data_IF_103959705041
#
_entry.id   IF_103959705041
#
_cell.length_a   1.000
_cell.length_b   1.000
_cell.length_c   1.000
_cell.angle_alpha   90.00
_cell.angle_beta   90.00
_cell.angle_gamma   90.00
#
_symmetry.space_group_name_H-M   'P 1'
#
loop_
_entity.id
_entity.type
_entity.pdbx_description
1 polymer ?
#
# COMPACT_ATOMS: atom_id res chain seq x y z
N UNK A 1 -2.20 -5.23 11.52
CA UNK A 1 -3.14 -4.00 12.87
C UNK A 1 -4.89 -4.06 11.50
N UNK A 2 -5.93 -4.38 11.82
CA UNK A 2 -7.19 -4.27 10.72
C UNK A 2 -8.05 -3.19 12.06
N UNK A 3 -8.01 -1.69 11.11
CA UNK A 3 -8.90 -0.96 11.85
C UNK A 3 -9.97 -0.16 10.88
N UNK A 4 -11.17 -0.23 11.10
CA UNK A 4 -12.18 0.00 10.36
C UNK A 4 -12.29 1.75 10.17
N UNK A 5 -13.28 2.41 9.68
CA UNK A 5 -13.44 3.52 9.10
C UNK A 5 -13.89 4.57 10.43
N UNK A 6 -14.47 3.40 11.67
CA UNK A 6 -14.66 4.17 12.76
C UNK A 6 -13.91 4.22 14.11
N UNK A 7 -12.17 4.28 13.35
CA UNK A 7 -11.22 3.61 14.33
C UNK A 7 -11.03 2.64 15.17
N UNK A 8 -12.32 1.63 15.61
CA UNK A 8 -12.44 0.26 15.93
C UNK A 8 -11.32 -0.92 15.73
N UNK A 9 -10.13 -1.23 16.47
CA UNK A 9 -9.98 -2.19 16.31
C UNK A 9 -10.36 -3.40 15.84
N UNK A 10 -10.22 -3.75 14.94
CA UNK A 10 -11.06 -5.59 14.54
C UNK A 10 -9.96 -6.85 14.85
N UNK A 11 -8.12 -6.58 14.55
CA UNK A 11 -7.72 -7.53 14.70
C UNK A 11 -6.23 -7.49 14.30
N UNK A 12 -5.24 -8.02 15.01
CA UNK A 12 -4.00 -7.78 15.34
C UNK A 12 -3.33 -9.63 14.15
N UNK A 13 -2.51 -9.12 13.34
CA UNK A 13 -1.46 -10.81 13.08
C UNK A 13 -2.41 -11.27 12.10
N UNK A 14 -3.22 -10.81 11.65
CA UNK A 14 -4.28 -11.35 10.27
C UNK A 14 -3.24 -11.30 8.81
N UNK A 15 -3.70 -12.32 8.18
CA UNK A 15 -2.85 -12.56 7.13
C UNK A 15 -3.40 -11.85 6.03
N UNK A 16 -3.08 -10.62 5.42
CA UNK A 16 -3.69 -10.05 4.46
C UNK A 16 -3.11 -11.23 3.04
N UNK A 17 -3.93 -11.28 2.21
CA UNK A 17 -3.48 -11.75 0.59
C UNK A 17 -4.75 -11.47 -0.55
N UNK A 18 -4.33 -11.85 -1.58
CA UNK A 18 -5.08 -11.76 -2.66
C UNK A 18 -6.90 -12.40 -1.77
N UNK A 19 -7.95 -11.81 -2.20
CA UNK A 19 -9.04 -12.01 -2.20
C UNK A 19 -9.64 -13.31 -3.36
N UNK A 20 -10.76 -14.22 -2.88
CA UNK A 20 -10.75 -15.33 -4.03
C UNK A 20 -11.56 -14.51 -5.23
N UNK A 21 -11.09 -14.99 -6.46
CA UNK A 21 -11.47 -14.79 -7.33
C UNK A 21 -10.47 -13.21 -8.02
N UNK A 22 -9.72 -12.85 -7.44
CA UNK A 22 -9.46 -11.47 -7.93
C UNK A 22 -7.91 -11.68 -8.48
N UNK A 23 -7.41 -10.63 -9.43
CA UNK A 23 -6.55 -10.68 -10.52
C UNK A 23 -5.15 -10.62 -9.26
N UNK A 24 -4.09 -11.16 -9.69
CA UNK A 24 -2.64 -10.52 -8.60
C UNK A 24 -2.94 -8.72 -9.30
N UNK A 25 -2.31 -8.23 -8.55
CA UNK A 25 -1.68 -6.43 -8.94
C UNK A 25 -0.24 -6.64 -9.55
N UNK A 26 -0.41 -6.44 -10.61
CA UNK A 26 0.92 -6.11 -11.73
C UNK A 26 1.88 -5.13 -11.44
N UNK A 27 1.09 -4.11 -11.10
CA UNK A 27 1.97 -2.48 -11.08
C UNK A 27 0.98 -1.66 -9.96
N UNK A 28 1.84 -0.65 -9.62
CA UNK A 28 1.47 0.21 -8.87
C UNK A 28 1.98 1.65 -9.52
N UNK A 29 1.72 2.89 -8.80
CA UNK A 29 2.22 3.97 -8.69
C UNK A 29 2.98 4.47 -8.19
N UNK A 30 3.95 4.60 -8.14
CA UNK A 30 5.06 4.90 -6.72
C UNK A 30 5.65 5.93 -6.48
N UNK A 31 5.49 6.69 -5.90
CA UNK A 31 6.12 8.50 -5.48
C UNK A 31 6.69 8.49 -4.17
N UNK A 32 7.78 9.19 -4.27
CA UNK A 32 8.58 9.97 -2.72
C UNK A 32 8.26 11.57 -2.79
N UNK A 33 8.02 11.94 -1.65
CA UNK A 33 8.31 12.98 -1.57
C UNK A 33 9.61 13.99 -1.56
N UNK A 34 10.16 14.23 -2.90
CA UNK A 34 11.25 14.60 -3.40
C UNK A 34 11.27 15.60 -4.26
N UNK A 35 11.55 16.85 -4.46
CA UNK A 35 12.09 17.88 -5.49
C UNK A 35 11.58 17.77 -6.44
N UNK A 36 11.35 17.88 -7.72
CA UNK A 36 10.73 17.26 -8.79
C UNK A 36 10.62 15.80 -8.80
N UNK A 37 10.35 15.02 -8.09
CA UNK A 37 9.95 13.31 -8.25
C UNK A 37 8.55 13.74 -9.06
N UNK A 38 8.63 12.41 -9.77
CA UNK A 38 7.36 12.30 -10.90
C UNK A 38 7.11 10.71 -10.29
N UNK A 39 6.11 10.09 -9.96
CA UNK A 39 5.56 8.90 -9.73
C UNK A 39 5.99 8.23 -10.77
N UNK A 40 6.40 6.66 -10.75
CA UNK A 40 6.81 5.61 -11.17
C UNK A 40 5.93 5.25 -11.48
N UNK A 41 5.79 4.01 -12.84
CA UNK A 41 5.00 2.70 -12.79
C UNK A 41 5.55 1.49 -12.22
N UNK A 42 5.51 0.36 -11.32
CA UNK A 42 6.60 -0.39 -11.12
C UNK A 42 6.04 -1.45 -10.70
N UNK A 43 6.45 -2.55 -10.98
CA UNK A 43 5.85 -3.87 -10.42
C UNK A 43 5.67 -4.25 -8.50
N UNK A 44 4.53 -4.03 -7.56
CA UNK A 44 4.82 -3.77 -6.22
C UNK A 44 5.73 -4.40 -5.19
N UNK A 45 6.47 -5.65 -5.81
CA UNK A 45 8.07 -6.56 -5.73
C UNK A 45 8.93 -6.06 -5.53
N UNK A 46 9.12 -4.99 -6.48
CA UNK A 46 9.92 -3.55 -6.50
C UNK A 46 10.04 -2.48 -5.33
N UNK A 47 9.29 -2.17 -4.31
CA UNK A 47 8.79 -1.71 -3.24
C UNK A 47 9.96 -2.03 -2.07
N UNK A 48 9.75 -3.52 -1.76
CA UNK A 48 9.95 -4.36 -0.90
C UNK A 48 9.49 -5.70 -0.62
N UNK A 49 9.41 -6.04 1.01
CA UNK A 49 9.16 -7.27 1.08
C UNK A 49 8.12 -7.80 1.08
N UNK A 50 7.82 -8.95 1.44
CA UNK A 50 6.20 -9.47 1.46
C UNK A 50 5.31 -8.64 1.96
N UNK A 51 5.63 -7.83 2.78
CA UNK A 51 4.29 -6.82 3.47
C UNK A 51 3.71 -5.56 2.43
N UNK A 52 4.67 -5.16 1.89
CA UNK A 52 4.56 -4.18 0.46
C UNK A 52 3.61 -4.84 -0.71
N UNK A 53 3.86 -5.88 -1.08
CA UNK A 53 3.43 -6.81 -1.78
C UNK A 53 1.91 -7.06 -1.34
N UNK A 54 2.03 -7.89 -0.12
CA UNK A 54 0.36 -8.15 0.61
C UNK A 54 -0.70 -6.82 0.90
N UNK A 55 0.27 -5.55 0.94
CA UNK A 55 -0.64 -4.21 1.56
C UNK A 55 -1.50 -4.00 -0.19
N UNK A 56 -0.08 -3.67 -0.97
CA UNK A 56 -0.71 -3.28 -2.31
C UNK A 56 -2.05 -4.04 -2.87
N UNK A 57 -1.89 -5.71 -2.99
CA UNK A 57 -2.90 -6.65 -3.30
C UNK A 57 -3.61 -5.60 -2.42
N UNK A 58 -3.69 -5.70 -1.16
CA UNK A 58 -5.50 -5.56 -0.20
C UNK A 58 -5.93 -4.82 -0.75
N UNK A 59 -5.36 -3.29 -0.92
CA UNK A 59 -5.78 -2.09 -1.66
C UNK A 59 -6.02 -2.40 -3.27
N UNK A 60 -5.62 -2.94 -3.94
CA UNK A 60 -6.26 -3.18 -4.91
C UNK A 60 -7.17 -4.06 -5.29
N UNK A 61 -7.88 -5.06 -4.22
CA UNK A 61 -8.90 -5.95 -3.92
C UNK A 61 -9.93 -5.45 -2.87
N UNK A 62 -9.58 -4.20 -2.53
CA UNK A 62 -10.63 -2.92 -1.28
C UNK A 62 -10.13 -1.87 -1.79
N UNK A 63 -10.79 -1.71 -3.09
CA UNK A 63 -10.31 -0.03 -3.45
C UNK A 63 -10.47 0.94 -2.47
N UNK A 64 -11.62 0.95 -1.19
CA UNK A 64 -11.89 1.66 -0.12
C UNK A 64 -11.25 1.74 1.04
N UNK A 65 -9.93 0.90 0.44
CA UNK A 65 -9.00 0.40 2.12
C UNK A 65 -7.55 1.48 2.15
N UNK A 66 -6.87 1.71 2.73
CA UNK A 66 -5.86 2.06 3.26
C UNK A 66 -4.75 1.82 3.91
N UNK A 67 -3.68 1.10 3.34
CA UNK A 67 -2.98 0.61 4.09
C UNK A 67 -1.29 1.03 4.55
N UNK A 68 -0.95 0.98 5.57
CA UNK A 68 0.35 1.82 5.82
C UNK A 68 1.60 0.64 6.23
N UNK A 69 2.76 0.26 5.60
CA UNK A 69 3.47 -0.49 6.16
C UNK A 69 5.09 0.54 6.52
N UNK A 70 5.25 0.35 7.78
CA UNK A 70 6.45 0.81 8.44
C UNK A 70 7.52 -0.86 8.18
N UNK A 71 8.34 -0.48 7.59
CA UNK A 71 9.42 -1.17 6.57
C UNK A 71 10.42 -1.63 7.93
N UNK A 72 11.27 -2.40 7.74
CA UNK A 72 12.68 -2.78 8.48
C UNK A 72 13.80 -2.10 8.26
N UNK A 73 13.94 -1.21 6.87
CA UNK A 73 14.78 -0.63 6.85
C UNK A 73 14.53 0.98 6.89
N UNK A 74 13.40 0.99 7.79
CA UNK A 74 13.24 2.78 8.25
C UNK A 74 12.33 3.27 7.63
N UNK A 75 11.81 3.04 6.37
CA UNK A 75 10.97 4.17 5.25
C UNK A 75 9.55 3.34 5.69
N UNK A 76 8.80 4.35 5.47
CA UNK A 76 7.25 4.31 5.80
C UNK A 76 6.20 4.34 4.08
N UNK A 77 5.49 3.53 4.00
CA UNK A 77 4.88 3.41 2.19
C UNK A 77 3.03 3.52 3.05
N UNK A 78 2.64 4.13 2.41
CA UNK A 78 0.80 4.90 2.60
C UNK A 78 0.80 3.97 0.82
N UNK A 79 -0.31 3.42 0.93
CA UNK A 79 -1.20 2.66 -0.48
C UNK A 79 -2.71 3.05 0.07
N UNK A 80 -3.17 3.34 -1.11
CA UNK A 80 -4.27 3.60 -1.35
C UNK A 80 -4.59 3.60 -2.90
N UNK A 81 -5.67 3.39 -3.28
CA UNK A 81 -6.02 3.57 -4.99
C UNK A 81 -6.41 4.61 -5.23
N UNK A 82 -6.49 4.98 -6.68
CA UNK A 82 -6.73 5.93 -7.44
C UNK A 82 -7.70 5.74 -8.50
N UNK A 83 -8.78 6.46 -8.46
CA UNK A 83 -9.48 6.47 -9.30
C UNK A 83 -9.02 7.55 -10.51
N UNK A 84 -8.42 8.42 -10.88
CA UNK A 84 -7.77 9.22 -11.89
C UNK A 84 -6.63 7.84 -12.43
N UNK A 85 -6.28 7.36 -11.95
CA UNK A 85 -5.36 6.19 -12.63
C UNK A 85 -5.51 4.89 -12.61
N UNK A 86 -6.32 4.63 -12.19
CA UNK A 86 -7.15 3.48 -12.03
C UNK A 86 -6.14 2.13 -11.49
N UNK A 87 -5.22 2.56 -10.37
CA UNK A 87 -4.29 1.74 -9.98
C UNK A 87 -3.99 1.96 -8.47
N UNK A 88 -3.40 0.99 -7.92
CA UNK A 88 -3.07 1.47 -6.76
C UNK A 88 -1.79 2.48 -7.00
N UNK A 89 -1.27 3.39 -5.61
CA UNK A 89 -1.03 4.22 -5.35
C UNK A 89 0.20 3.94 -4.06
N UNK A 90 1.70 4.02 -4.49
CA UNK A 90 2.54 3.75 -3.38
C UNK A 90 3.25 5.20 -2.50
N UNK A 91 2.74 5.83 -1.82
CA UNK A 91 3.88 6.84 -1.75
C UNK A 91 4.60 6.72 -0.01
N UNK A 92 5.97 6.47 -0.50
CA UNK A 92 7.18 6.18 0.24
C UNK A 92 7.64 7.87 0.96
N UNK A 93 7.64 7.99 2.24
CA UNK A 93 7.83 8.66 3.21
C UNK A 93 8.91 8.55 4.51
N UNK A 94 10.30 9.33 4.51
CA UNK A 94 11.23 8.87 5.19
C UNK A 94 10.32 8.82 6.78
N UNK A 95 9.77 9.32 7.19
CA UNK A 95 8.99 9.67 8.98
C UNK A 95 7.80 9.68 9.09
N UNK A 96 7.08 9.18 9.44
CA UNK A 96 6.01 9.18 10.23
C UNK A 96 5.74 10.50 11.04
N UNK A 97 5.85 11.13 11.64
CA UNK A 97 5.37 12.21 12.22
C UNK A 97 4.09 12.13 12.98
N UNK A 98 3.31 11.39 13.94
CA UNK A 98 2.62 11.25 14.42
C UNK A 98 2.84 11.79 15.93
#
# INVERSE_FOLDING_TARGET
>A
TIINDKYELLAFGAKIGRAKGKDNIDEISFSEPIEGGNAVVIHPAKVGGTRHLSAAQFVHDQRDATALVASQDGHFTIYGWSDLQNRVQAHRIDTLLL
#
